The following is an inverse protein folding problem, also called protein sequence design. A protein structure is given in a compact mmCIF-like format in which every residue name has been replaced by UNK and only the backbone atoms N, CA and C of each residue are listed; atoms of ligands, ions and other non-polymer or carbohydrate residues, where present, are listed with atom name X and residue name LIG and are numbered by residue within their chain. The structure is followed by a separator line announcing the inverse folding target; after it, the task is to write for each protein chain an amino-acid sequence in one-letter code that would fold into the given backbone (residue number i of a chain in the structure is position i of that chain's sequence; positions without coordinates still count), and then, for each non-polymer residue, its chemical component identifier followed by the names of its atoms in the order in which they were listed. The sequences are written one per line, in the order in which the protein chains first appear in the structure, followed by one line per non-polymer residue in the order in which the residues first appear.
data_IF_140733593645
#
_entry.id   IF_140733593645
#
_cell.length_a   1.000
_cell.length_b   1.000
_cell.length_c   1.000
_cell.angle_alpha   90.00
_cell.angle_beta   90.00
_cell.angle_gamma   90.00
#
_symmetry.space_group_name_H-M   'P 1'
#
loop_
_entity.id
_entity.type
_entity.pdbx_description
1 polymer ?
#
# COMPACT_ATOMS: atom_id res chain seq x y z
N UNK A 1 -20.28 -16.31 9.32
CA UNK A 1 -19.59 -15.61 8.35
C UNK A 1 -19.52 -13.99 8.82
N UNK A 2 -17.91 -14.21 9.07
CA UNK A 2 -17.53 -13.13 9.63
C UNK A 2 -17.42 -12.17 8.68
N UNK A 3 -18.13 -11.03 8.41
CA UNK A 3 -17.51 -9.88 7.23
C UNK A 3 -16.13 -9.83 7.45
N UNK A 4 -15.34 -9.63 6.61
CA UNK A 4 -14.09 -9.18 6.26
C UNK A 4 -14.02 -7.34 7.01
N UNK A 5 -13.76 -7.09 7.78
CA UNK A 5 -13.11 -5.52 8.27
C UNK A 5 -12.35 -5.22 8.02
N UNK A 6 -11.90 -4.53 6.65
CA UNK A 6 -11.19 -3.87 6.30
C UNK A 6 -10.89 -2.20 5.55
N UNK A 7 -10.28 -1.78 5.86
CA UNK A 7 -9.82 -0.63 5.55
C UNK A 7 -9.45 -0.60 3.84
N UNK A 8 -9.36 0.22 2.71
CA UNK A 8 -8.56 0.04 1.43
C UNK A 8 -8.17 1.56 1.34
N UNK A 9 -7.04 2.02 0.96
CA UNK A 9 -6.19 3.28 0.25
C UNK A 9 -6.43 2.91 -1.65
N UNK A 10 -6.39 3.71 -2.41
CA UNK A 10 -6.45 3.36 -3.37
C UNK A 10 -5.96 5.15 -3.95
N UNK A 11 -5.21 5.00 -4.77
CA UNK A 11 -4.50 5.97 -5.41
C UNK A 11 -3.29 6.05 -6.80
N UNK A 12 -3.15 6.89 -7.75
CA UNK A 12 -2.12 6.68 -8.41
C UNK A 12 -0.85 7.91 -7.93
N UNK A 13 0.75 7.35 -8.66
CA UNK A 13 1.77 7.84 -7.85
C UNK A 13 2.94 7.87 -9.37
N UNK A 14 3.01 8.75 -9.28
CA UNK A 14 4.60 8.80 -9.79
C UNK A 14 6.08 8.94 -9.39
N UNK A 15 5.69 9.22 -8.19
CA UNK A 15 6.73 8.93 -7.07
C UNK A 15 6.97 7.55 -6.69
N UNK A 16 8.30 7.46 -6.37
CA UNK A 16 9.18 6.14 -5.39
C UNK A 16 8.36 5.84 -4.06
N UNK A 17 7.71 6.91 -3.54
CA UNK A 17 7.46 6.79 -1.93
C UNK A 17 5.53 6.87 -2.45
N UNK A 18 4.59 5.74 -1.43
CA UNK A 18 3.27 6.08 -1.31
C UNK A 18 3.42 5.57 0.29
N UNK A 19 2.84 7.18 0.84
CA UNK A 19 2.70 7.49 2.29
C UNK A 19 1.45 7.26 2.76
N UNK A 20 0.89 5.90 3.64
CA UNK A 20 -0.07 5.55 4.69
C UNK A 20 -1.13 6.65 5.02
N UNK A 21 -1.99 6.95 5.51
CA UNK A 21 -2.83 7.66 6.43
C UNK A 21 -2.00 7.40 7.80
N UNK A 22 -1.94 8.59 9.05
CA UNK A 22 -1.32 8.36 9.80
C UNK A 22 -2.53 7.88 11.04
N UNK A 23 -3.74 7.62 10.08
CA UNK A 23 -5.14 7.40 11.28
C UNK A 23 -5.30 5.69 11.09
N UNK A 24 -4.33 5.49 10.19
CA UNK A 24 -4.43 3.46 10.06
C UNK A 24 -3.05 3.23 11.13
N UNK A 25 -2.08 4.18 11.91
CA UNK A 25 -1.30 3.70 12.86
C UNK A 25 -2.51 3.10 13.76
N UNK A 26 -3.82 3.91 14.51
CA UNK A 26 -4.35 3.71 15.69
C UNK A 26 -5.89 2.78 15.01
N UNK A 27 -6.35 2.47 14.03
CA UNK A 27 -7.39 1.68 13.04
C UNK A 27 -6.92 0.44 12.95
N UNK A 28 -6.13 0.53 12.16
CA UNK A 28 -5.45 -0.87 11.18
C UNK A 28 -4.44 -1.68 11.76
N UNK A 29 -4.50 -2.94 11.91
CA UNK A 29 -3.26 -3.75 12.07
C UNK A 29 -2.27 -3.66 10.82
N UNK A 30 -1.13 -3.14 10.98
CA UNK A 30 -0.05 -2.85 10.32
C UNK A 30 0.42 -4.10 10.27
N UNK A 31 0.39 -5.12 10.23
CA UNK A 31 1.17 -5.76 10.07
C UNK A 31 -0.27 -7.33 8.47
N UNK A 32 -1.50 -6.94 8.95
CA UNK A 32 -2.37 -6.87 7.55
C UNK A 32 -1.99 -6.61 6.34
N UNK A 33 -1.24 -5.46 6.11
CA UNK A 33 -0.83 -4.56 5.19
C UNK A 33 -0.71 -4.87 3.94
N UNK A 34 -1.17 -5.29 3.02
CA UNK A 34 -1.42 -5.99 1.43
C UNK A 34 -1.28 -5.18 0.53
N UNK A 35 -0.57 -4.74 -0.01
CA UNK A 35 0.27 -3.66 -1.38
C UNK A 35 -0.52 -4.09 -2.91
N UNK A 36 -1.20 -4.26 -3.24
CA UNK A 36 -1.38 -4.26 -4.79
C UNK A 36 -0.46 -3.27 -5.65
N UNK A 37 0.11 -3.33 -6.88
CA UNK A 37 0.73 -2.31 -8.19
C UNK A 37 0.33 -2.65 -9.34
N UNK A 38 -0.12 -1.58 -10.11
CA UNK A 38 -0.95 -1.71 -11.63
C UNK A 38 -0.19 -0.37 -12.68
N UNK A 39 1.44 -1.14 -12.95
CA UNK A 39 2.00 -0.21 -13.66
C UNK A 39 1.37 0.30 -14.93
N UNK A 40 1.65 1.60 -15.40
CA UNK A 40 0.97 2.99 -16.42
C UNK A 40 2.03 2.61 -17.65
N UNK A 41 1.50 2.36 -18.74
CA UNK A 41 2.50 2.90 -19.93
C UNK A 41 3.63 1.34 -20.01
N UNK A 42 4.55 1.26 -20.04
CA UNK A 42 5.69 0.75 -20.57
C UNK A 42 5.69 -0.62 -19.12
N UNK A 43 6.44 -1.76 -19.34
CA UNK A 43 6.81 -2.39 -18.29
C UNK A 43 8.38 -2.12 -17.34
N UNK A 44 8.03 -1.62 -15.90
CA UNK A 44 8.74 -1.20 -15.65
C UNK A 44 9.50 -2.12 -14.62
N UNK A 45 9.35 -3.45 -14.65
CA UNK A 45 9.29 -4.07 -13.37
C UNK A 45 9.32 -3.76 -11.95
N UNK A 46 8.10 -2.98 -11.68
CA UNK A 46 7.52 -2.47 -10.82
C UNK A 46 7.52 -3.57 -9.47
N UNK A 47 7.60 -3.01 -8.27
CA UNK A 47 7.87 -4.14 -7.06
C UNK A 47 8.11 -2.96 -5.95
N UNK A 48 7.56 -3.35 -4.73
CA UNK A 48 7.63 -2.92 -3.51
C UNK A 48 8.66 -3.47 -2.71
N UNK A 49 9.89 -2.41 -2.63
CA UNK A 49 11.24 -2.58 -2.64
C UNK A 49 11.26 -2.86 -0.71
N UNK A 50 10.46 -1.97 0.06
CA UNK A 50 10.52 -2.13 1.65
C UNK A 50 9.22 -1.41 2.04
N UNK A 51 8.75 -1.74 3.32
CA UNK A 51 7.73 -1.12 4.14
C UNK A 51 8.52 -0.79 5.48
N UNK A 52 8.63 0.46 6.00
CA UNK A 52 8.69 0.97 7.17
C UNK A 52 7.71 2.25 7.67
N UNK A 53 7.26 1.32 8.66
CA UNK A 53 6.20 2.04 9.34
C UNK A 53 4.89 2.20 8.11
N UNK A 54 4.71 3.47 8.01
CA UNK A 54 3.72 4.19 7.12
C UNK A 54 4.23 4.26 5.89
N UNK A 55 5.92 3.99 5.65
CA UNK A 55 6.26 4.40 4.09
C UNK A 55 6.29 3.10 3.45
N UNK A 56 5.71 3.30 2.01
CA UNK A 56 6.05 2.14 1.03
C UNK A 56 6.83 2.85 -0.17
N UNK A 57 8.37 2.28 0.07
CA UNK A 57 9.35 2.89 -0.96
C UNK A 57 9.01 1.37 -2.06
N UNK A 58 9.00 2.11 -3.45
CA UNK A 58 8.87 1.43 -4.91
C UNK A 58 9.87 1.27 -5.46
N UNK A 59 10.10 0.37 -6.21
CA UNK A 59 11.70 0.30 -6.85
C UNK A 59 11.02 -0.49 -8.70
N UNK A 60 12.03 0.11 -9.35
CA UNK A 60 11.64 -0.24 -10.66
C UNK A 60 13.37 -0.56 -11.87
N UNK A 61 13.15 -1.05 -12.85
CA UNK A 61 14.56 -1.54 -13.23
C UNK A 61 15.13 -0.18 -13.80
N UNK A 62 15.00 0.97 -13.42
CA UNK A 62 15.51 2.41 -13.88
C UNK A 62 14.47 3.43 -14.79
N UNK A 63 13.45 2.48 -14.88
CA UNK A 63 12.15 3.94 -15.42
C UNK A 63 11.70 4.41 -14.72
N UNK A 64 11.08 6.01 -15.02
CA UNK A 64 10.33 6.39 -13.93
C UNK A 64 9.25 5.74 -13.89
N UNK A 65 8.55 5.90 -11.93
CA UNK A 65 7.36 5.05 -11.82
C UNK A 65 6.32 6.06 -12.60
N UNK A 66 5.15 4.72 -13.03
CA UNK A 66 3.69 5.67 -12.93
C UNK A 66 3.08 4.14 -12.86
N UNK A 67 2.46 4.28 -12.02
CA UNK A 67 1.39 3.26 -11.00
C UNK A 67 0.01 3.73 -10.58
N UNK A 68 -0.69 2.66 -10.47
CA UNK A 68 -1.64 2.77 -9.23
C UNK A 68 -1.46 2.32 -7.97
N UNK A 69 -2.20 1.95 -7.33
CA UNK A 69 -1.44 1.23 -5.94
C UNK A 69 -3.23 0.70 -5.29
N UNK A 70 -3.15 0.02 -4.65
CA UNK A 70 -4.59 -0.27 -4.01
C UNK A 70 -3.55 -1.42 -2.56
N UNK A 71 -3.93 -0.66 -1.41
CA UNK A 71 -2.92 -0.82 0.22
C UNK A 71 -4.49 -1.23 1.00
N UNK A 72 -4.56 -2.30 1.16
CA UNK A 72 -5.65 -2.73 2.07
C UNK A 72 -5.15 -3.40 3.32
N UNK A 73 -5.50 -3.15 4.48
CA UNK A 73 -5.39 -3.34 5.57
C UNK A 73 -6.45 -3.85 7.03
N UNK A 74 -6.58 -5.04 7.81
CA UNK A 74 -7.41 -5.06 8.61
C UNK A 74 -7.92 -4.62 9.35
N UNK A 75 -9.22 -3.77 10.07
CA UNK A 75 -9.31 -2.96 10.91
C UNK A 75 -8.99 -3.58 12.54
N UNK A 76 -8.04 -2.79 13.35
CA UNK A 76 -7.74 -3.54 15.04
C UNK A 76 -9.06 -3.94 15.36
N UNK A 77 -9.05 -5.36 15.81
CA UNK A 77 -9.98 -5.66 16.86
C UNK A 77 -10.28 -4.94 18.09
N UNK A 78 -11.22 -3.98 18.16
CA UNK A 78 -11.43 -3.37 19.57
C UNK A 78 -11.94 -3.72 20.68
N UNK A 79 -12.12 -5.01 20.41
CA UNK A 79 -12.84 -5.65 21.63
C UNK A 79 -11.96 -7.25 22.34
N UNK A 80 -10.78 -7.14 22.52
CA UNK A 80 -9.68 -8.13 23.21
C UNK A 80 -9.47 -8.13 24.44
#
# INVERSE_FOLDING_TARGET
MIEPNFEFLHGRTTKKEIIIPESWEEDIDMDSITIHLTQVGANQDLRVKRRQGREITLDTNGLPVDCYYMIIGELLDKDA
#
